data_IF_130350490947
#
_entry.id   IF_130350490947
#
_cell.length_a   1.000
_cell.length_b   1.000
_cell.length_c   1.000
_cell.angle_alpha   90.00
_cell.angle_beta   90.00
_cell.angle_gamma   90.00
#
_symmetry.space_group_name_H-M   'P 1'
#
loop_
_entity.id
_entity.type
_entity.pdbx_description
1 polymer ?
#
# COMPACT_ATOMS: atom_id res chain seq x y z
N UNK A 1 13.54 -20.23 16.02
CA UNK A 1 12.31 -20.63 15.75
C UNK A 1 11.84 -18.99 14.50
N UNK A 2 11.83 -19.16 13.29
CA UNK A 2 12.20 -18.73 12.50
C UNK A 2 10.29 -18.30 11.79
N UNK A 3 9.39 -18.97 12.18
CA UNK A 3 7.95 -19.40 11.53
C UNK A 3 7.21 -18.30 12.80
N UNK A 4 7.87 -17.41 13.28
CA UNK A 4 7.19 -16.21 14.22
C UNK A 4 7.53 -14.82 13.42
N UNK A 5 8.59 -14.87 13.51
CA UNK A 5 9.16 -13.23 12.24
C UNK A 5 8.25 -13.68 11.00
N UNK A 6 7.75 -14.98 10.65
CA UNK A 6 7.48 -14.69 9.33
C UNK A 6 6.23 -14.80 9.39
N UNK A 7 5.28 -15.05 10.58
CA UNK A 7 3.71 -14.32 10.83
C UNK A 7 3.88 -12.95 11.23
N UNK A 8 4.13 -12.01 11.93
CA UNK A 8 4.19 -11.00 12.12
C UNK A 8 4.82 -10.20 10.66
N UNK A 9 5.32 -10.58 10.34
CA UNK A 9 5.53 -10.17 8.77
C UNK A 9 4.27 -10.42 7.58
N UNK A 10 3.68 -11.47 7.90
CA UNK A 10 2.50 -11.28 6.85
C UNK A 10 1.06 -10.55 7.40
N UNK A 11 1.43 -10.63 8.84
CA UNK A 11 0.11 -9.94 9.73
C UNK A 11 0.64 -8.15 9.07
N UNK A 12 1.57 -8.02 8.97
CA UNK A 12 2.03 -6.62 9.17
C UNK A 12 1.60 -5.96 7.11
N UNK A 13 2.05 -7.19 6.75
CA UNK A 13 1.68 -6.94 5.22
C UNK A 13 0.19 -6.99 4.47
N UNK A 14 -0.76 -7.82 5.25
CA UNK A 14 -2.05 -8.07 5.21
C UNK A 14 -2.48 -6.49 6.34
N UNK A 15 -2.16 -6.27 7.43
CA UNK A 15 -3.20 -5.10 7.53
C UNK A 15 -2.91 -4.08 6.89
N UNK A 16 -1.26 -3.71 6.83
CA UNK A 16 -1.33 -2.81 5.47
C UNK A 16 -1.87 -2.41 4.16
N UNK A 17 -2.12 -3.61 3.50
CA UNK A 17 -2.74 -3.69 2.46
C UNK A 17 -4.15 -3.39 2.66
N UNK A 18 -4.86 -3.63 3.96
CA UNK A 18 -6.50 -3.05 4.41
C UNK A 18 -6.06 -1.60 4.59
N UNK A 19 -5.33 -1.65 5.40
CA UNK A 19 -5.49 -0.09 5.58
C UNK A 19 -5.14 1.08 4.14
N UNK A 20 -4.40 0.70 3.10
CA UNK A 20 -4.08 1.32 2.05
C UNK A 20 -5.59 0.85 1.38
N UNK A 21 -6.11 -0.29 1.45
CA UNK A 21 -7.20 -0.69 0.54
C UNK A 21 -8.62 0.98 0.89
N UNK A 22 -8.52 0.80 2.33
CA UNK A 22 -9.25 1.98 2.67
C UNK A 22 -9.16 3.52 2.34
N UNK A 23 -7.59 3.27 2.28
CA UNK A 23 -7.39 4.89 1.84
C UNK A 23 -7.59 5.63 0.61
N UNK A 24 -7.50 4.18 -0.65
CA UNK A 24 -7.74 4.68 -1.51
C UNK A 24 -9.01 4.69 -2.16
N UNK A 25 -10.14 4.48 -1.25
CA UNK A 25 -11.28 4.86 -1.83
C UNK A 25 -12.24 3.37 -1.74
N UNK A 26 -13.69 4.00 -1.70
CA UNK A 26 -14.52 2.51 -1.61
C UNK A 26 -14.51 1.37 -2.97
N UNK A 27 -13.90 2.19 -3.49
CA UNK A 27 -13.34 0.84 -5.00
C UNK A 27 -12.40 -0.63 -4.70
N UNK A 28 -11.53 0.34 -3.97
CA UNK A 28 -10.46 -0.34 -3.27
C UNK A 28 -10.69 -1.22 -1.88
N UNK A 29 -11.71 -0.50 -1.31
CA UNK A 29 -11.92 -1.33 0.42
C UNK A 29 -11.92 -2.63 0.49
N UNK A 30 -12.04 -3.39 -0.52
CA UNK A 30 -11.97 -4.70 -0.81
C UNK A 30 -10.94 -5.72 -1.81
N UNK A 31 -10.24 -4.68 -2.33
CA UNK A 31 -9.52 -5.55 -3.30
C UNK A 31 -8.10 -6.08 -2.76
N UNK A 32 -8.34 -7.18 -3.57
CA UNK A 32 -7.38 -8.14 -3.32
C UNK A 32 -6.05 -7.29 -3.42
N UNK A 33 -4.96 -8.26 -2.62
CA UNK A 33 -3.16 -7.77 -2.81
C UNK A 33 -2.84 -7.29 -4.01
N UNK A 34 -3.32 -8.47 -4.95
CA UNK A 34 -2.85 -8.65 -6.55
C UNK A 34 -3.61 -7.07 -7.06
N UNK A 35 -4.60 -6.53 -6.49
CA UNK A 35 -5.59 -5.69 -7.29
C UNK A 35 -4.32 -4.26 -6.62
N UNK A 36 -4.40 -4.41 -5.19
CA UNK A 36 -3.67 -2.94 -5.04
C UNK A 36 -2.62 -2.96 -5.76
N UNK A 37 -1.24 -4.16 -6.08
CA UNK A 37 -0.33 -4.01 -6.75
C UNK A 37 -0.54 -3.51 -8.22
N UNK A 38 -1.42 -3.60 -8.64
CA UNK A 38 -1.92 -3.54 -10.20
C UNK A 38 -2.37 -1.99 -9.88
N UNK A 39 -3.09 -1.47 -9.10
CA UNK A 39 -3.60 0.04 -9.37
C UNK A 39 -3.00 1.11 -8.46
N UNK A 40 -2.21 0.45 -7.18
CA UNK A 40 -1.80 1.66 -6.47
C UNK A 40 0.08 1.75 -6.27
N UNK A 41 0.46 0.60 -6.41
CA UNK A 41 1.47 0.14 -6.14
C UNK A 41 2.76 0.20 -7.40
N UNK A 42 2.18 0.04 -8.53
CA UNK A 42 2.71 -0.22 -9.58
C UNK A 42 2.22 1.07 -10.67
N UNK A 43 1.52 2.13 -10.08
CA UNK A 43 1.01 3.53 -10.81
C UNK A 43 2.35 4.39 -10.64
N UNK A 44 2.67 4.80 -12.36
CA UNK A 44 3.90 5.42 -12.33
C UNK A 44 3.53 7.23 -11.92
N UNK A 45 4.26 7.21 -10.93
CA UNK A 45 4.83 8.55 -10.25
C UNK A 45 5.51 8.57 -9.14
N UNK A 46 6.17 10.17 -8.99
CA UNK A 46 7.30 10.28 -8.16
C UNK A 46 6.56 10.69 -7.20
N UNK A 47 7.01 10.24 -5.66
CA UNK A 47 6.84 10.76 -4.39
C UNK A 47 8.05 11.90 -3.98
N UNK A 48 7.50 12.94 -4.10
CA UNK A 48 8.39 14.10 -3.78
C UNK A 48 7.98 14.70 -2.84
N UNK A 49 8.98 15.27 -2.08
CA UNK A 49 8.84 15.84 -0.58
C UNK A 49 9.42 17.42 -0.68
N UNK A 50 8.37 17.85 -0.41
CA UNK A 50 8.72 19.77 -0.42
C UNK A 50 7.95 20.23 0.80
N UNK A 51 8.84 21.09 1.88
CA UNK A 51 8.15 21.99 2.21
C UNK A 51 7.81 21.20 3.48
N UNK A 52 8.11 20.04 3.81
CA UNK A 52 7.43 18.97 5.05
C UNK A 52 6.10 18.30 4.04
N UNK A 53 5.70 18.48 2.84
CA UNK A 53 4.72 17.79 2.94
C UNK A 53 5.18 16.62 1.72
N UNK A 54 4.08 15.45 1.44
CA UNK A 54 4.55 14.74 0.32
C UNK A 54 3.76 14.91 -0.35
N UNK A 55 3.73 14.52 -1.89
CA UNK A 55 3.34 15.01 -2.97
C UNK A 55 3.58 13.82 -3.71
N UNK A 56 2.55 13.29 -4.51
CA UNK A 56 3.08 12.40 -5.69
C UNK A 56 2.75 13.13 -6.90
N UNK A 57 3.48 13.43 -7.79
CA UNK A 57 3.56 13.77 -9.39
C UNK A 57 3.42 12.39 -10.04
N UNK A 58 2.29 12.46 -10.69
CA UNK A 58 1.88 11.60 -12.05
C UNK A 58 2.55 12.29 -13.18
N UNK A 59 3.11 11.51 -14.53
CA UNK A 59 2.91 12.15 -15.00
C UNK A 59 2.24 12.71 -16.58
#
# INVERSE_FOLDING_TARGET
>A
MANAAWLALAIMAHNLGRAIGRLAGSDLTDATAATLRRKVFTMPGRLVHSGRRRRLRLP
#
